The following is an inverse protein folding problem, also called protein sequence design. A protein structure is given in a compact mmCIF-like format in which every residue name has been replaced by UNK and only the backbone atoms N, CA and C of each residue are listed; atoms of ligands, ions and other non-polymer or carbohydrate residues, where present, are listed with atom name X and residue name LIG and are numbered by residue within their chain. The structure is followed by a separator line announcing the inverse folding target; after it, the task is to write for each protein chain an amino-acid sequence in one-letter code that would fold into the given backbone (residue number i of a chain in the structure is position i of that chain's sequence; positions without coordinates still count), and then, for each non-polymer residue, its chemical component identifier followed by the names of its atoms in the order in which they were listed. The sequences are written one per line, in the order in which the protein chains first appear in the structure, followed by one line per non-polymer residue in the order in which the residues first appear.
data_IF_803637637659
#
_entry.id   IF_803637637659
#
_cell.length_a   1.000
_cell.length_b   1.000
_cell.length_c   1.000
_cell.angle_alpha   90.00
_cell.angle_beta   90.00
_cell.angle_gamma   90.00
#
_symmetry.space_group_name_H-M   'P 1'
#
loop_
_entity.id
_entity.type
_entity.pdbx_description
1 polymer ?
#
# COMPACT_ATOMS: atom_id res chain seq x y z
N UNK A 1 2.16 31.79 -6.63
CA UNK A 1 0.47 31.53 -6.93
C UNK A 1 0.20 30.73 -5.59
N UNK A 2 0.10 30.91 -5.09
CA UNK A 2 -1.15 29.84 -3.36
C UNK A 2 -1.96 29.67 -3.87
N UNK A 3 -1.71 27.95 -4.26
CA UNK A 3 -3.10 27.46 -4.44
C UNK A 3 -3.96 27.56 -3.29
N UNK A 4 -4.92 28.45 -2.37
CA UNK A 4 -5.67 28.07 -1.47
C UNK A 4 -5.66 27.09 -1.12
N UNK A 5 -5.71 26.67 -0.18
CA UNK A 5 -6.32 25.16 0.54
C UNK A 5 -7.91 24.60 0.42
N UNK A 6 -8.83 25.89 0.28
CA UNK A 6 -9.97 25.18 -0.04
C UNK A 6 -10.64 24.83 -1.43
N UNK A 7 -9.12 25.05 -2.50
CA UNK A 7 -9.58 24.19 -3.73
C UNK A 7 -8.79 23.70 -3.95
N UNK A 8 -7.94 22.53 -2.87
CA UNK A 8 -7.29 21.16 -2.77
C UNK A 8 -8.87 20.56 -2.41
N UNK A 9 -9.54 20.71 -0.82
CA UNK A 9 -10.17 19.89 -0.45
C UNK A 9 -12.02 20.06 -1.58
N UNK A 10 -12.02 21.35 -2.34
CA UNK A 10 -13.00 20.75 -3.01
C UNK A 10 -12.61 20.20 -4.23
N UNK A 11 -11.27 19.76 -4.90
CA UNK A 11 -10.79 18.61 -5.58
C UNK A 11 -10.99 17.60 -5.11
N UNK A 12 -10.79 17.26 -3.87
CA UNK A 12 -10.70 16.32 -3.13
C UNK A 12 -12.45 15.64 -2.86
N UNK A 13 -13.29 16.35 -2.80
CA UNK A 13 -14.43 16.26 -2.30
C UNK A 13 -15.07 15.91 -3.78
N UNK A 14 -15.00 16.40 -4.64
CA UNK A 14 -15.19 16.46 -6.13
C UNK A 14 -14.67 14.83 -6.27
N UNK A 15 -13.39 14.21 -6.21
CA UNK A 15 -12.88 13.17 -6.58
C UNK A 15 -13.51 11.99 -5.79
N UNK A 16 -14.08 12.28 -4.36
CA UNK A 16 -14.69 11.36 -3.39
C UNK A 16 -16.37 10.98 -3.92
N UNK A 17 -17.06 12.24 -4.34
CA UNK A 17 -18.41 12.06 -4.89
C UNK A 17 -18.33 11.44 -6.48
N UNK A 18 -17.47 11.32 -7.32
CA UNK A 18 -17.39 10.97 -8.47
C UNK A 18 -17.45 9.29 -8.48
N UNK A 19 -16.81 9.09 -7.10
CA UNK A 19 -16.67 7.33 -6.80
C UNK A 19 -17.93 7.08 -6.48
N UNK A 20 -19.42 7.60 -6.23
CA UNK A 20 -20.64 7.01 -5.21
C UNK A 20 -21.19 6.67 -6.12
N UNK A 21 -21.37 7.03 -7.37
CA UNK A 21 -22.38 6.57 -8.21
C UNK A 21 -22.47 5.19 -8.92
N UNK A 22 -21.25 3.93 -8.79
CA UNK A 22 -21.11 3.03 -9.56
C UNK A 22 -21.71 1.42 -8.60
N UNK A 23 -23.30 2.26 -8.29
CA UNK A 23 -24.24 1.02 -7.59
C UNK A 23 -24.81 0.47 -9.11
N UNK A 24 -24.72 0.60 -10.20
CA UNK A 24 -25.27 -0.19 -11.72
C UNK A 24 -24.34 -0.76 -11.92
N UNK A 25 -23.18 -1.29 -11.85
CA UNK A 25 -22.19 -2.82 -12.52
C UNK A 25 -22.91 -3.65 -12.07
N UNK A 26 -23.57 -3.99 -13.05
CA UNK A 26 -24.61 -5.62 -12.48
C UNK A 26 -23.48 -6.24 -11.73
N UNK A 27 -24.68 -6.63 -10.58
CA UNK A 27 -23.35 -7.57 -9.09
C UNK A 27 -23.45 -9.28 -10.19
N UNK A 28 -21.48 -9.10 -10.80
CA UNK A 28 -21.59 -10.16 -11.19
C UNK A 28 -21.07 -10.70 -9.65
N UNK A 29 -21.95 -12.29 -9.39
CA UNK A 29 -21.95 -12.30 -7.81
C UNK A 29 -20.78 -12.64 -6.97
N UNK A 30 -20.54 -12.47 -5.99
CA UNK A 30 -19.36 -12.42 -5.46
C UNK A 30 -19.45 -13.71 -4.36
N UNK A 31 -18.27 -14.85 -4.99
CA UNK A 31 -18.26 -15.92 -3.81
C UNK A 31 -18.43 -15.82 -2.72
N UNK A 32 -17.63 -15.04 -2.47
CA UNK A 32 -16.96 -14.42 -0.79
C UNK A 32 -16.74 -13.25 -0.55
N UNK A 33 -17.25 -12.66 0.69
CA UNK A 33 -17.77 -10.95 0.91
C UNK A 33 -16.20 -10.71 1.69
N UNK A 34 -15.48 -11.39 2.45
CA UNK A 34 -14.27 -11.15 3.39
C UNK A 34 -13.34 -12.19 3.39
N UNK A 35 -12.28 -11.44 2.97
CA UNK A 35 -10.85 -12.17 3.03
C UNK A 35 -9.89 -11.73 4.00
N UNK A 36 -9.16 -12.65 5.26
CA UNK A 36 -8.39 -12.67 6.41
C UNK A 36 -6.87 -13.06 5.89
N UNK A 37 -5.84 -12.18 5.74
CA UNK A 37 -4.62 -12.90 5.51
C UNK A 37 -3.19 -12.34 6.38
N UNK A 38 -2.17 -13.44 5.97
CA UNK A 38 -1.25 -12.77 6.27
C UNK A 38 -0.36 -12.26 5.24
N UNK A 39 0.99 -11.41 5.65
CA UNK A 39 1.76 -11.01 4.52
C UNK A 39 3.04 -11.41 5.12
N UNK A 40 4.10 -11.61 4.54
CA UNK A 40 5.96 -10.86 5.09
C UNK A 40 6.47 -11.07 3.79
N UNK A 41 7.44 -10.26 3.63
CA UNK A 41 8.28 -9.95 2.80
C UNK A 41 9.33 -9.30 2.88
N UNK A 42 10.34 -8.18 2.08
CA UNK A 42 11.17 -7.63 2.02
C UNK A 42 10.30 -5.95 2.36
N UNK A 43 10.92 -5.08 3.03
CA UNK A 43 10.70 -3.54 3.19
C UNK A 43 12.52 -3.25 2.96
N UNK A 44 12.08 -1.91 1.79
CA UNK A 44 12.74 -0.83 1.56
C UNK A 44 12.73 -0.05 1.56
N UNK A 45 13.34 1.12 2.10
CA UNK A 45 13.52 2.70 2.45
C UNK A 45 14.30 3.16 1.04
N UNK A 46 13.19 4.52 0.79
CA UNK A 46 13.44 5.48 -0.08
C UNK A 46 13.75 6.64 0.26
N UNK A 47 14.96 7.06 0.35
CA UNK A 47 15.36 8.74 1.44
C UNK A 47 16.35 9.02 1.14
N UNK A 48 16.89 10.08 1.60
CA UNK A 48 17.93 10.86 1.34
C UNK A 48 19.50 10.10 2.01
N UNK A 49 19.20 9.28 2.98
CA UNK A 49 20.08 8.24 3.57
C UNK A 49 20.49 7.19 2.62
N UNK A 50 19.78 6.68 1.48
CA UNK A 50 19.84 5.83 0.89
C UNK A 50 20.05 6.31 -0.68
N UNK A 51 20.79 7.01 -0.86
CA UNK A 51 20.98 7.51 -2.59
C UNK A 51 21.63 6.42 -3.05
N UNK A 52 21.25 5.97 -4.40
CA UNK A 52 21.88 5.13 -5.50
C UNK A 52 21.32 3.64 -5.97
N UNK A 53 20.41 3.15 -5.01
CA UNK A 53 20.09 1.53 -5.56
C UNK A 53 18.78 0.96 -4.23
N UNK A 54 17.82 1.22 -4.97
CA UNK A 54 16.13 1.27 -4.38
C UNK A 54 16.40 -0.40 -3.33
N UNK A 55 16.84 -1.34 -3.07
CA UNK A 55 17.11 -2.32 -3.16
C UNK A 55 18.36 -2.53 -1.76
N UNK A 56 18.75 -2.06 -1.98
CA UNK A 56 20.43 -1.80 -0.82
C UNK A 56 19.52 -1.89 0.47
N UNK A 57 20.09 -2.97 1.53
CA UNK A 57 19.46 -2.92 2.76
C UNK A 57 17.74 -3.52 2.85
N UNK A 58 17.68 -4.62 2.22
CA UNK A 58 16.06 -4.97 2.78
C UNK A 58 15.82 -5.15 3.94
N UNK A 59 14.74 -5.10 4.59
CA UNK A 59 14.64 -5.36 5.66
C UNK A 59 13.14 -6.07 6.04
N UNK A 60 13.59 -6.92 7.11
CA UNK A 60 12.21 -7.95 6.73
C UNK A 60 10.88 -7.08 7.49
N UNK A 61 9.71 -7.27 7.03
CA UNK A 61 8.57 -6.83 7.24
C UNK A 61 7.18 -8.10 7.15
N UNK A 62 6.28 -7.62 8.26
CA UNK A 62 5.34 -8.72 8.48
C UNK A 62 3.95 -8.17 8.55
N UNK A 63 2.48 -7.96 7.77
CA UNK A 63 1.67 -7.80 7.64
C UNK A 63 0.70 -8.44 8.08
N UNK A 64 -0.94 -8.07 8.74
CA UNK A 64 -2.09 -8.61 8.86
C UNK A 64 -2.98 -7.96 7.99
N UNK A 65 -4.24 -8.25 7.17
CA UNK A 65 -4.93 -7.85 6.28
C UNK A 65 -6.36 -8.20 6.58
N UNK A 66 -7.09 -7.36 6.31
CA UNK A 66 -8.75 -7.60 6.24
C UNK A 66 -8.79 -7.24 4.66
N UNK A 67 -9.22 -7.80 3.72
CA UNK A 67 -10.03 -7.36 2.38
C UNK A 67 -11.39 -8.09 2.10
N UNK A 68 -12.65 -6.39 2.03
CA UNK A 68 -13.69 -6.67 1.74
C UNK A 68 -13.96 -6.59 0.48
N UNK A 69 -14.49 -7.29 -0.20
CA UNK A 69 -14.86 -7.75 -1.87
C UNK A 69 -15.76 -7.21 -1.77
N UNK A 70 -16.53 -6.09 -2.61
CA UNK A 70 -16.93 -5.08 -3.31
C UNK A 70 -17.72 -5.91 -4.35
N UNK A 71 -17.20 -6.39 -5.20
CA UNK A 71 -17.09 -7.12 -6.49
C UNK A 71 -16.02 -8.09 -6.64
N UNK A 72 -16.08 -9.19 -7.93
CA UNK A 72 -15.19 -9.45 -8.20
C UNK A 72 -13.74 -8.97 -8.68
N UNK A 73 -14.54 -7.26 -9.05
CA UNK A 73 -13.25 -6.68 -9.44
C UNK A 73 -12.45 -5.53 -8.81
N UNK A 74 -13.29 -5.55 -7.82
CA UNK A 74 -13.34 -4.04 -6.33
C UNK A 74 -13.34 -4.67 -5.42
N UNK A 75 -12.18 -3.94 -4.67
CA UNK A 75 -12.21 -4.57 -2.97
C UNK A 75 -11.96 -3.40 -2.28
N UNK A 76 -11.91 -2.98 -0.94
CA UNK A 76 -11.02 -2.31 0.01
C UNK A 76 -10.52 -3.32 0.77
N UNK A 77 -9.00 -3.43 0.71
CA UNK A 77 -8.16 -3.65 1.75
C UNK A 77 -8.00 -2.52 2.81
N UNK A 78 -7.73 -3.01 4.19
CA UNK A 78 -7.33 -2.73 5.30
C UNK A 78 -5.97 -3.49 6.00
N UNK A 79 -5.09 -3.13 6.13
CA UNK A 79 -3.78 -3.33 6.28
C UNK A 79 -3.05 -2.76 7.92
N UNK A 80 -2.24 -3.34 8.65
CA UNK A 80 -1.89 -2.80 9.72
C UNK A 80 -0.04 -3.85 9.34
N UNK A 81 0.67 -3.48 9.15
CA UNK A 81 2.03 -3.63 8.66
C UNK A 81 3.30 -3.01 10.10
N UNK A 82 4.09 -4.12 10.18
CA UNK A 82 5.40 -3.76 11.31
C UNK A 82 6.71 -4.39 10.31
N UNK A 83 7.15 -3.57 10.51
CA UNK A 83 8.74 -3.91 9.74
C UNK A 83 9.85 -2.92 10.60
N UNK A 84 11.23 -3.29 10.13
CA UNK A 84 11.91 -2.30 10.09
C UNK A 84 12.42 -1.42 8.83
N UNK A 85 12.77 -0.23 9.39
CA UNK A 85 13.53 0.36 8.16
C UNK A 85 14.94 0.91 8.56
N UNK A 86 15.65 0.70 7.97
CA UNK A 86 17.16 0.94 8.21
C UNK A 86 17.75 1.99 6.75
N UNK A 87 18.74 2.63 7.01
CA UNK A 87 19.94 3.66 6.01
C UNK A 87 21.03 3.47 6.20
N UNK A 88 22.02 3.33 5.14
CA UNK A 88 23.95 3.49 5.93
C UNK A 88 24.20 4.61 4.95
N UNK A 89 24.29 5.59 5.24
CA UNK A 89 24.65 7.29 4.31
C UNK A 89 26.64 6.75 4.16
N UNK A 90 27.68 6.36 4.98
CA UNK A 90 29.06 5.58 4.81
C UNK A 90 29.27 4.81 3.09
N UNK A 91 28.24 4.31 2.87
CA UNK A 91 28.72 3.49 1.57
C UNK A 91 27.81 4.68 0.10
N UNK A 92 27.60 5.62 0.58
CA UNK A 92 27.18 6.73 -0.49
C UNK A 92 28.06 7.76 -0.85
N UNK A 93 28.01 8.28 -2.59
CA UNK A 93 29.01 9.12 -2.56
C UNK A 93 29.05 10.21 -2.00
N UNK A 94 27.75 10.72 -1.61
CA UNK A 94 27.29 12.21 -0.99
C UNK A 94 27.61 12.22 0.47
N UNK A 95 28.70 13.14 0.90
CA UNK A 95 29.21 13.70 1.87
C UNK A 95 28.24 14.67 2.03
N UNK A 96 27.33 14.85 3.16
CA UNK A 96 26.41 15.87 3.98
C UNK A 96 27.11 17.19 4.11
N UNK A 97 27.27 18.27 3.89
CA UNK A 97 27.92 19.29 3.76
C UNK A 97 28.26 19.97 5.38
N UNK A 98 27.71 19.69 6.40
CA UNK A 98 27.43 19.65 7.71
C UNK A 98 27.86 18.56 8.82
N UNK A 99 28.37 17.78 8.08
CA UNK A 99 28.74 16.45 9.24
C UNK A 99 29.91 15.90 8.44
N UNK A 100 31.28 16.63 8.92
CA UNK A 100 32.60 16.48 8.63
C UNK A 100 32.95 14.46 9.46
N UNK A 101 32.65 13.67 8.70
CA UNK A 101 33.29 12.47 9.03
C UNK A 101 32.01 11.36 9.72
N UNK A 102 31.32 11.80 10.22
CA UNK A 102 30.04 10.59 10.73
C UNK A 102 29.37 9.99 9.90
N UNK A 103 29.66 8.42 10.09
CA UNK A 103 29.16 7.76 9.74
C UNK A 103 27.60 7.59 9.93
N UNK A 104 26.55 8.13 9.06
CA UNK A 104 25.17 7.98 9.67
C UNK A 104 24.21 6.45 9.21
N UNK A 105 24.44 5.85 10.35
CA UNK A 105 23.31 4.57 10.61
C UNK A 105 22.35 5.09 11.16
N UNK A 106 21.27 4.08 10.87
CA UNK A 106 19.65 4.07 11.33
C UNK A 106 19.01 2.93 10.93
N UNK A 107 18.70 2.29 11.92
CA UNK A 107 17.30 1.58 12.36
C UNK A 107 16.32 1.73 13.23
N UNK A 108 15.02 1.69 12.45
CA UNK A 108 13.69 1.94 13.22
C UNK A 108 12.86 1.44 12.56
N UNK A 109 12.14 0.74 14.01
CA UNK A 109 10.87 0.03 14.04
C UNK A 109 9.50 1.05 13.15
N UNK A 110 8.96 0.40 12.43
CA UNK A 110 8.46 1.39 11.56
C UNK A 110 6.70 0.45 11.89
N UNK A 111 5.54 0.91 11.81
CA UNK A 111 4.40 0.59 12.09
C UNK A 111 3.56 1.43 10.95
N UNK A 112 2.69 0.18 10.18
CA UNK A 112 1.90 1.15 9.11
C UNK A 112 0.64 0.39 8.90
N UNK A 113 -0.06 1.26 8.97
CA UNK A 113 -2.12 1.47 9.32
C UNK A 113 -2.55 1.61 7.59
N UNK A 114 -3.02 1.01 6.57
CA UNK A 114 -3.62 1.55 5.59
C UNK A 114 -4.98 1.08 5.27
N UNK A 115 -5.46 1.88 4.30
CA UNK A 115 -6.65 1.49 4.16
C UNK A 115 -6.81 1.59 2.58
N UNK A 116 -6.74 0.64 1.67
CA UNK A 116 -6.36 0.47 0.46
C UNK A 116 -7.24 0.18 -0.50
N UNK A 117 -7.82 0.97 -1.82
CA UNK A 117 -8.97 0.18 -2.90
C UNK A 117 -8.00 0.27 -4.08
N UNK A 118 -8.59 -1.15 -3.99
CA UNK A 118 -8.14 -2.22 -5.25
C UNK A 118 -8.69 -2.42 -6.27
N UNK A 119 -8.68 -2.48 -7.20
CA UNK A 119 -8.90 -2.99 -8.64
C UNK A 119 -8.42 -3.86 -9.72
N UNK A 120 -8.61 -5.00 -9.72
CA UNK A 120 -8.45 -5.92 -9.86
C UNK A 120 -8.75 -5.77 -11.77
N UNK A 121 -7.85 -6.43 -12.57
CA UNK A 121 -7.80 -6.01 -14.62
C UNK A 121 -8.94 -7.27 -14.88
N UNK A 122 -8.92 -8.71 -14.19
CA UNK A 122 -9.86 -9.51 -14.51
C UNK A 122 -11.17 -9.93 -13.22
N UNK A 123 -11.51 -10.57 -13.74
CA UNK A 123 -13.41 -11.00 -12.71
C UNK A 123 -12.09 -11.90 -11.89
N UNK A 124 -12.25 -11.95 -10.51
CA UNK A 124 -11.65 -12.66 -9.35
C UNK A 124 -12.49 -13.96 -8.58
N UNK A 125 -12.29 -15.27 -9.06
CA UNK A 125 -12.86 -16.41 -8.29
C UNK A 125 -12.24 -17.70 -8.64
N UNK A 126 -13.18 -18.81 -8.27
CA UNK A 126 -12.61 -20.13 -8.31
C UNK A 126 -12.57 -20.71 -9.94
N UNK A 127 -12.66 -19.48 -11.13
CA UNK A 127 -12.87 -20.17 -11.95
C UNK A 127 -13.66 -20.92 -12.89
N UNK A 128 -14.17 -21.38 -13.87
CA UNK A 128 -15.04 -22.60 -14.68
C UNK A 128 -16.34 -22.22 -14.18
N UNK A 129 -16.41 -20.43 -13.88
CA UNK A 129 -17.93 -20.04 -13.78
C UNK A 129 -18.23 -19.64 -15.32
N UNK A 130 -19.42 -19.99 -15.65
CA UNK A 130 -19.81 -19.30 -16.71
C UNK A 130 -19.30 -17.52 -17.44
N UNK A 131 -19.52 -17.09 -16.21
CA UNK A 131 -19.42 -15.26 -16.06
C UNK A 131 -18.22 -15.29 -16.57
N UNK A 132 -16.93 -16.64 -16.87
CA UNK A 132 -15.27 -16.00 -16.73
C UNK A 132 -14.54 -15.42 -15.91
N UNK A 133 -14.83 -15.49 -14.85
CA UNK A 133 -14.09 -15.69 -13.91
C UNK A 133 -13.07 -15.99 -13.70
N UNK A 134 -11.63 -15.95 -13.22
CA UNK A 134 -10.41 -16.24 -13.15
C UNK A 134 -9.31 -16.40 -11.90
N UNK A 135 -8.96 -17.41 -11.60
CA UNK A 135 -7.95 -17.96 -10.52
C UNK A 135 -6.96 -16.78 -10.31
N UNK A 136 -6.36 -16.47 -11.57
CA UNK A 136 -5.12 -15.27 -11.35
C UNK A 136 -5.43 -13.89 -11.73
N UNK A 137 -5.85 -13.11 -10.94
CA UNK A 137 -5.83 -11.63 -11.05
C UNK A 137 -4.77 -10.71 -10.83
N UNK A 138 -4.02 -9.83 -11.94
CA UNK A 138 -3.05 -9.18 -11.11
C UNK A 138 -4.09 -7.88 -11.25
N UNK A 139 -4.14 -6.86 -10.40
CA UNK A 139 -4.35 -5.66 -9.83
C UNK A 139 -3.53 -4.63 -9.24
N UNK A 140 -4.19 -3.26 -9.35
CA UNK A 140 -3.99 -2.30 -8.76
C UNK A 140 -4.22 -1.41 -7.50
N UNK A 141 -3.54 -1.20 -6.88
CA UNK A 141 -4.00 -0.44 -5.50
C UNK A 141 -3.57 1.21 -5.24
N UNK A 142 -4.27 1.62 -4.84
CA UNK A 142 -4.26 3.19 -4.22
C UNK A 142 -5.00 3.04 -2.55
N UNK A 143 -4.52 4.06 -1.84
CA UNK A 143 -5.31 4.39 -0.31
C UNK A 143 -4.31 5.33 0.42
N UNK A 144 -5.07 5.36 1.38
CA UNK A 144 -4.59 6.16 2.56
C UNK A 144 -4.22 5.65 4.13
N UNK A 145 -3.58 6.24 4.79
CA UNK A 145 -2.60 5.04 5.47
C UNK A 145 -2.03 6.63 6.50
N UNK A 146 -1.70 5.82 7.73
CA UNK A 146 -0.58 6.09 8.45
C UNK A 146 0.49 5.62 9.11
N UNK A 147 1.79 5.93 8.83
CA UNK A 147 2.51 5.52 9.05
C UNK A 147 3.50 5.83 10.54
N UNK A 148 3.98 5.05 11.39
CA UNK A 148 4.23 5.62 12.76
C UNK A 148 6.01 4.94 12.67
N UNK A 149 6.92 6.21 12.78
CA UNK A 149 8.46 5.34 13.28
C UNK A 149 8.62 6.16 14.34
N UNK A 150 9.35 5.29 15.40
CA UNK A 150 9.67 6.20 16.61
C UNK A 150 8.88 6.87 17.53
N UNK A 151 8.64 7.89 17.30
CA UNK A 151 7.80 9.19 17.87
C UNK A 151 7.06 9.94 16.94
N UNK A 152 7.20 9.31 15.44
CA UNK A 152 6.79 10.70 14.51
C UNK A 152 5.61 9.63 13.90
N UNK A 153 4.50 10.21 13.91
CA UNK A 153 3.09 10.21 12.56
C UNK A 153 3.08 10.83 11.67
N UNK A 154 3.14 10.04 10.38
CA UNK A 154 3.08 10.60 9.13
C UNK A 154 1.57 10.27 8.22
N UNK A 155 0.80 11.17 7.44
CA UNK A 155 0.11 10.33 6.98
C UNK A 155 1.01 10.26 5.39
N UNK A 156 0.31 8.47 5.22
CA UNK A 156 1.11 7.71 4.01
C UNK A 156 0.01 7.78 2.85
N UNK A 157 0.13 7.37 1.25
CA UNK A 157 -0.16 7.42 -0.07
C UNK A 157 0.08 5.94 -0.44
N UNK A 158 -0.44 4.75 0.22
CA UNK A 158 -0.07 3.73 -0.60
C UNK A 158 -0.38 3.53 -2.20
N UNK A 159 1.01 3.18 -3.00
CA UNK A 159 0.35 3.02 -4.89
C UNK A 159 1.01 1.90 -4.76
N UNK A 160 0.71 0.73 -5.60
CA UNK A 160 0.91 -0.67 -5.53
C UNK A 160 0.32 -1.37 -6.81
N UNK A 161 0.68 -2.34 -6.71
CA UNK A 161 0.50 -3.77 -8.00
C UNK A 161 0.29 -4.27 -7.06
N UNK A 162 -0.34 -5.75 -7.32
CA UNK A 162 -0.28 -7.41 -7.11
C UNK A 162 -0.89 -8.33 -7.60
N UNK A 163 -0.69 -9.39 -7.60
CA UNK A 163 -1.27 -10.53 -8.33
C UNK A 163 -1.99 -11.12 -6.71
N UNK A 164 -2.75 -11.87 -7.68
CA UNK A 164 -3.81 -12.63 -6.97
C UNK A 164 -3.64 -13.95 -7.41
N UNK A 165 -3.79 -15.22 -6.38
CA UNK A 165 -4.01 -16.68 -7.03
C UNK A 165 -5.07 -17.14 -5.98
N UNK A 166 -5.97 -17.78 -6.73
CA UNK A 166 -6.97 -18.78 -6.36
C UNK A 166 -6.48 -19.83 -6.16
N UNK A 167 -5.70 -20.81 -5.45
CA UNK A 167 -5.31 -21.81 -5.39
C UNK A 167 -6.21 -23.05 -5.05
N UNK A 168 -6.92 -22.64 -3.91
CA UNK A 168 -8.38 -23.51 -3.31
C UNK A 168 -9.24 -23.03 -2.91
N UNK A 169 -10.66 -23.52 -2.96
CA UNK A 169 -11.52 -22.86 -3.13
C UNK A 169 -12.22 -21.62 -2.29
N UNK A 170 -11.14 -21.56 -1.16
CA UNK A 170 -11.05 -20.90 0.20
C UNK A 170 -9.74 -20.24 0.61
N UNK A 171 -8.50 -20.42 -0.51
CA UNK A 171 -7.40 -20.41 -0.03
C UNK A 171 -6.78 -19.41 -1.29
N UNK A 172 -6.53 -18.45 -1.07
CA UNK A 172 -6.01 -17.77 -2.11
C UNK A 172 -4.31 -17.25 -1.35
N UNK A 173 -3.74 -17.16 -2.59
CA UNK A 173 -2.34 -16.44 -2.09
C UNK A 173 -1.62 -15.55 -3.49
N UNK A 174 -0.75 -14.71 -2.96
CA UNK A 174 -0.56 -13.56 -3.85
C UNK A 174 1.03 -12.82 -3.13
N UNK A 175 1.16 -11.98 -4.57
CA UNK A 175 1.81 -10.85 -4.16
C UNK A 175 1.78 -9.34 -4.07
N UNK A 176 2.41 -8.70 -3.38
CA UNK A 176 1.97 -7.11 -3.31
C UNK A 176 3.19 -6.04 -3.54
N UNK A 177 3.22 -5.40 -4.08
CA UNK A 177 4.37 -4.58 -4.03
C UNK A 177 3.54 -3.31 -3.94
N UNK A 178 4.15 -2.34 -3.20
CA UNK A 178 3.68 -1.30 -2.94
C UNK A 178 4.93 -0.50 -2.12
N UNK A 179 4.42 1.33 -3.04
CA UNK A 179 5.43 2.40 -2.69
C UNK A 179 4.75 3.29 -1.54
N UNK A 180 4.77 3.17 -0.84
CA UNK A 180 4.27 4.35 0.13
C UNK A 180 4.39 5.79 0.42
N UNK A 181 4.08 6.61 0.23
CA UNK A 181 4.46 8.63 -0.29
C UNK A 181 3.84 9.25 1.32
N UNK A 182 5.44 9.17 1.56
CA UNK A 182 4.97 10.18 3.22
C UNK A 182 4.73 11.53 3.52
N UNK A 183 4.36 12.03 4.47
CA UNK A 183 3.92 13.47 3.85
C UNK A 183 5.07 13.86 5.17
N UNK A 184 5.54 13.76 6.13
CA UNK A 184 6.72 13.80 6.80
C UNK A 184 8.42 14.06 6.06
N UNK A 185 9.28 14.06 6.21
CA UNK A 185 10.49 14.60 6.22
C UNK A 185 11.70 13.91 7.20
N UNK A 186 11.09 13.48 8.18
CA UNK A 186 11.60 12.76 9.51
C UNK A 186 11.62 11.52 9.89
N UNK A 187 11.47 10.53 8.71
CA UNK A 187 11.21 9.05 9.61
C UNK A 187 12.56 8.78 9.65
N UNK A 188 13.59 9.11 8.70
CA UNK A 188 15.22 8.61 8.93
C UNK A 188 15.36 9.73 10.31
N UNK A 189 14.90 10.27 10.46
CA UNK A 189 15.98 11.39 11.61
C UNK A 189 16.03 12.31 11.30
N UNK A 190 16.50 12.85 10.08
CA UNK A 190 17.14 14.03 9.24
C UNK A 190 16.48 14.76 8.79
N UNK A 191 16.27 16.23 9.34
CA UNK A 191 15.34 17.11 9.14
C UNK A 191 16.36 18.19 7.96
N UNK A 192 15.57 18.17 6.80
CA UNK A 192 16.02 19.21 5.76
C UNK A 192 17.94 19.53 5.59
N UNK A 193 18.69 18.17 5.64
CA UNK A 193 20.05 18.32 5.29
C UNK A 193 20.30 19.11 4.40
N UNK A 194 19.64 19.86 3.44
CA UNK A 194 20.35 20.45 2.48
C UNK A 194 19.61 22.06 2.64
N UNK A 195 18.95 22.00 3.49
CA UNK A 195 18.48 23.63 3.98
C UNK A 195 17.94 24.03 2.51
N UNK A 196 16.98 23.30 1.78
CA UNK A 196 16.09 23.38 0.27
C UNK A 196 14.29 23.22 0.56
N UNK A 197 13.78 24.64 1.24
CA UNK A 197 12.49 24.27 1.29
C UNK A 197 11.90 23.65 0.22
N UNK A 198 11.20 22.30 1.03
CA UNK A 198 10.48 21.31 0.32
C UNK A 198 9.49 21.60 0.32
N UNK A 199 8.54 21.33 -0.54
CA UNK A 199 6.61 21.44 -1.06
C UNK A 199 6.23 20.27 -0.35
N UNK A 200 5.09 20.08 -0.14
CA UNK A 200 4.14 19.02 0.24
C UNK A 200 4.36 17.70 0.38
N UNK A 201 4.78 17.54 -1.35
CA UNK A 201 5.19 16.08 -1.73
C UNK A 201 6.63 15.89 -2.49
N UNK A 202 7.68 16.94 -2.06
CA UNK A 202 9.05 17.32 -2.79
C UNK A 202 9.82 16.73 -1.68
N UNK A 203 10.79 16.02 -1.62
CA UNK A 203 12.12 15.71 -0.91
C UNK A 203 10.89 15.05 0.35
N UNK A 204 10.06 14.42 0.03
CA UNK A 204 9.71 13.76 1.66
C UNK A 204 9.95 12.23 1.48
N UNK A 205 9.98 11.71 3.09
CA UNK A 205 10.63 9.53 2.94
C UNK A 205 9.43 8.70 2.30
N UNK A 206 10.05 8.16 1.61
CA UNK A 206 9.21 7.22 0.85
C UNK A 206 9.89 5.60 1.09
N UNK A 207 8.84 4.58 1.04
CA UNK A 207 9.27 3.29 1.32
C UNK A 207 8.78 2.22 0.43
N UNK A 208 8.90 1.13 -0.17
CA UNK A 208 8.52 0.32 -0.87
C UNK A 208 8.68 -1.01 -0.21
N UNK A 209 7.67 -1.88 -0.28
CA UNK A 209 7.16 -3.20 0.72
C UNK A 209 6.82 -3.91 -0.71
N UNK A 210 7.23 -4.73 -0.51
CA UNK A 210 6.78 -6.12 -1.51
C UNK A 210 6.68 -7.54 -0.60
N UNK A 211 5.76 -7.96 -0.67
CA UNK A 211 4.36 -9.02 0.35
C UNK A 211 4.01 -10.11 -0.18
N UNK A 212 4.70 -11.04 0.09
CA UNK A 212 3.90 -12.48 0.50
C UNK A 212 2.76 -12.83 0.56
N UNK A 213 1.86 -13.51 0.39
CA UNK A 213 0.46 -13.22 1.19
C UNK A 213 0.09 -14.49 1.00
N UNK A 214 -0.79 -15.17 2.19
CA UNK A 214 -2.04 -16.11 2.10
C UNK A 214 -2.85 -15.65 2.57
N UNK A 215 -4.27 -15.56 2.60
CA UNK A 215 -5.39 -15.46 2.84
C UNK A 215 -6.69 -16.71 2.41
N UNK A 216 -7.69 -16.43 3.64
CA UNK A 216 -8.81 -16.80 3.84
C UNK A 216 -9.88 -16.47 3.29
N UNK A 217 -10.35 -16.60 2.72
CA UNK A 217 -12.03 -16.47 2.20
C UNK A 217 -13.17 -17.10 3.50
N UNK A 218 -13.88 -15.82 3.88
CA UNK A 218 -14.89 -15.77 4.77
C UNK A 218 -16.02 -14.97 4.45
N UNK A 219 -17.33 -15.59 4.90
CA UNK A 219 -18.60 -14.85 4.31
C UNK A 219 -19.04 -15.68 3.38
N UNK A 220 -18.98 -16.29 2.52
CA UNK A 220 -19.98 -17.37 1.79
C UNK A 220 -21.97 -16.61 1.59
N UNK A 221 -21.40 -16.12 0.19
CA UNK A 221 -22.59 -15.41 -0.47
C UNK A 221 -23.45 -16.58 -0.99
N UNK A 222 -24.22 -17.22 -0.36
CA UNK A 222 -25.07 -18.08 -1.07
C UNK A 222 -26.13 -17.47 -2.35
N UNK A 223 -26.20 -18.18 -3.65
CA UNK A 223 -27.00 -17.61 -4.40
C UNK A 223 -28.54 -17.74 -3.90
N UNK A 224 -29.45 -16.66 -3.69
CA UNK A 224 -30.43 -17.02 -3.70
C UNK A 224 -31.11 -17.62 -4.95
N UNK A 225 -31.23 -18.35 -5.18
CA UNK A 225 -32.46 -18.65 -6.48
C UNK A 225 -33.86 -17.84 -6.05
N UNK A 226 -34.05 -16.87 -6.49
CA UNK A 226 -35.43 -16.13 -6.69
C UNK A 226 -36.33 -17.14 -8.51
N UNK A 227 -36.83 -18.23 -7.50
CA UNK A 227 -37.85 -19.15 -8.53
C UNK A 227 -39.36 -18.16 -7.21
N UNK A 228 -39.61 -17.26 -8.47
CA UNK A 228 -40.80 -16.31 -8.53
C UNK A 228 -40.97 -16.21 -9.97
#
# INVERSE_FOLDING_TARGET
MLTQPRTIVRLLIGCILTMLPLRHAQAQELEYALELGVMAGPLTYFGDANYGSPFKNPNAAAAVFARYNLNQRMSLKFDVAYGKISGDASKGSNKFPDQDGQEWKFSKPLVDIACQYELNFWAYGTGGSYKGSRRLAPYIQMGLGLTACNKEVALSIPLGIGVKYKFAPRWNCGADLSVRFTTSDNLDGITDPYRISSGAFKNKDSYAMLLFYVAYDLCPKYRKCNNE
#
